data_IF_311525905648
#
_entry.id   IF_311525905648
#
_cell.length_a   1.000
_cell.length_b   1.000
_cell.length_c   1.000
_cell.angle_alpha   90.00
_cell.angle_beta   90.00
_cell.angle_gamma   90.00
#
_symmetry.space_group_name_H-M   'P 1'
#
loop_
_entity.id
_entity.type
_entity.pdbx_description
1 polymer ?
#
# COMPACT_ATOMS: atom_id res chain seq x y z
N UNK A 1 -14.32 -27.80 -7.01
CA UNK A 1 -13.09 -27.17 -6.02
C UNK A 1 -11.94 -28.11 -5.86
N UNK A 2 -10.66 -27.23 -6.33
CA UNK A 2 -9.63 -28.19 -6.02
C UNK A 2 -8.85 -28.50 -4.74
N UNK A 3 -7.67 -29.26 -4.51
CA UNK A 3 -7.50 -29.17 -2.90
C UNK A 3 -7.03 -28.36 -2.60
N UNK A 4 -6.19 -27.88 -2.66
CA UNK A 4 -5.62 -26.02 -2.80
C UNK A 4 -6.48 -25.32 -2.58
N UNK A 5 -7.62 -24.56 -2.74
CA UNK A 5 -8.68 -24.02 -2.65
C UNK A 5 -9.58 -24.43 -1.27
N UNK A 6 -9.83 -25.68 -1.34
CA UNK A 6 -10.29 -26.45 -0.28
C UNK A 6 -9.35 -26.21 1.17
N UNK A 7 -8.40 -26.15 0.90
CA UNK A 7 -7.48 -25.84 2.37
C UNK A 7 -7.08 -24.60 2.34
N UNK A 8 -7.29 -23.51 1.81
CA UNK A 8 -7.33 -22.21 2.02
C UNK A 8 -8.52 -21.86 2.36
N UNK A 9 -10.20 -22.14 1.97
CA UNK A 9 -11.14 -21.77 2.34
C UNK A 9 -11.51 -22.40 4.32
N UNK A 10 -11.00 -23.40 4.32
CA UNK A 10 -11.27 -24.14 5.92
C UNK A 10 -10.24 -23.52 6.61
N UNK A 11 -8.51 -22.77 6.00
CA UNK A 11 -8.13 -21.89 7.38
C UNK A 11 -8.08 -20.73 7.17
N UNK A 12 -8.94 -20.14 6.41
CA UNK A 12 -10.04 -19.18 6.51
C UNK A 12 -10.42 -18.67 7.45
N UNK A 13 -11.43 -20.16 7.54
CA UNK A 13 -12.34 -19.60 8.40
C UNK A 13 -11.95 -19.88 9.66
N UNK A 14 -11.06 -21.53 9.74
CA UNK A 14 -10.49 -21.52 11.27
C UNK A 14 -9.72 -20.36 11.86
N UNK A 15 -9.08 -18.94 10.66
CA UNK A 15 -8.15 -18.16 10.95
C UNK A 15 -9.01 -16.93 11.52
N UNK A 16 -10.66 -16.64 11.07
CA UNK A 16 -11.29 -16.21 11.24
C UNK A 16 -12.11 -16.35 12.36
N UNK A 17 -11.87 -17.13 13.21
CA UNK A 17 -12.62 -17.91 14.59
C UNK A 17 -11.52 -18.11 15.85
N UNK A 18 -10.62 -17.63 15.08
CA UNK A 18 -9.03 -17.61 16.08
C UNK A 18 -8.88 -16.43 17.02
N UNK A 19 -8.82 -16.68 18.38
CA UNK A 19 -8.73 -15.49 19.09
C UNK A 19 -7.14 -15.35 18.81
N UNK A 20 -6.44 -16.06 18.86
CA UNK A 20 -5.10 -15.40 18.61
C UNK A 20 -4.03 -15.25 17.67
N UNK A 21 -4.86 -15.26 15.98
CA UNK A 21 -4.61 -15.35 14.69
C UNK A 21 -3.72 -16.01 14.71
N UNK A 22 -3.32 -17.46 15.53
CA UNK A 22 -3.08 -18.71 14.70
C UNK A 22 -3.70 -20.19 14.54
N UNK A 23 -3.25 -20.76 13.58
CA UNK A 23 -4.04 -21.80 13.21
C UNK A 23 -3.40 -23.18 13.19
N UNK A 24 -3.67 -24.08 13.64
CA UNK A 24 -2.88 -25.48 13.42
C UNK A 24 -3.33 -26.36 12.21
N UNK A 25 -1.92 -26.83 11.69
CA UNK A 25 -2.08 -27.48 10.49
C UNK A 25 -3.29 -28.72 10.93
N UNK A 26 -3.21 -29.49 11.54
CA UNK A 26 -4.10 -30.71 12.42
C UNK A 26 -5.67 -30.10 11.69
N UNK A 27 -5.86 -29.14 12.29
CA UNK A 27 -7.33 -28.27 12.61
C UNK A 27 -7.59 -28.42 11.16
N UNK A 28 -6.55 -27.25 10.20
CA UNK A 28 -6.92 -27.15 8.72
C UNK A 28 -7.17 -28.75 8.00
N UNK A 29 -6.39 -30.12 8.61
CA UNK A 29 -6.60 -31.02 7.55
C UNK A 29 -7.86 -31.82 7.52
N UNK A 30 -8.28 -31.50 9.09
CA UNK A 30 -9.68 -32.08 9.55
C UNK A 30 -10.78 -31.25 8.81
N UNK A 31 -10.76 -29.94 8.86
CA UNK A 31 -11.67 -29.14 8.44
C UNK A 31 -11.61 -29.44 6.79
N UNK A 32 -10.55 -29.48 6.52
CA UNK A 32 -10.65 -29.57 4.98
C UNK A 32 -10.41 -30.96 4.63
N UNK A 33 -10.58 -31.88 5.04
CA UNK A 33 -10.71 -33.23 4.82
C UNK A 33 -9.56 -33.76 4.02
N UNK A 34 -8.41 -33.25 4.55
CA UNK A 34 -7.13 -34.14 3.44
C UNK A 34 -6.46 -34.37 4.63
N UNK A 35 -5.22 -35.45 4.43
CA UNK A 35 -4.02 -35.53 5.20
C UNK A 35 -2.94 -34.53 5.21
N UNK A 36 -2.29 -34.50 5.93
CA UNK A 36 -0.82 -33.90 6.51
C UNK A 36 0.10 -33.70 5.26
N UNK A 37 0.11 -35.27 4.33
CA UNK A 37 0.75 -34.88 3.43
C UNK A 37 0.40 -34.16 2.26
N UNK A 38 -1.01 -34.41 1.59
CA UNK A 38 -1.96 -33.79 1.00
C UNK A 38 -1.23 -32.18 0.98
N UNK A 39 -1.83 -31.63 2.35
CA UNK A 39 -1.23 -30.61 2.69
C UNK A 39 0.02 -29.51 2.61
N UNK A 40 1.06 -30.34 3.56
CA UNK A 40 1.93 -30.35 3.17
C UNK A 40 3.30 -30.09 1.24
N UNK A 41 2.84 -30.81 0.58
CA UNK A 41 2.61 -31.22 -0.59
C UNK A 41 2.61 -29.76 -1.62
N UNK A 42 0.96 -29.23 -1.55
CA UNK A 42 0.77 -27.95 -1.67
C UNK A 42 1.27 -26.62 -1.23
N UNK A 43 1.89 -26.41 0.49
CA UNK A 43 2.59 -25.70 0.57
C UNK A 43 3.66 -25.53 1.43
N UNK A 44 4.54 -26.51 1.40
CA UNK A 44 5.79 -26.78 1.96
C UNK A 44 5.94 -26.75 3.61
N UNK A 45 5.27 -26.07 4.14
CA UNK A 45 5.46 -25.91 5.69
C UNK A 45 4.36 -25.21 6.28
N UNK A 46 4.33 -25.19 7.34
CA UNK A 46 3.25 -24.31 8.29
C UNK A 46 3.59 -22.96 7.34
N UNK A 47 4.61 -22.30 7.47
CA UNK A 47 4.59 -20.70 7.28
C UNK A 47 4.20 -20.46 5.68
N UNK A 48 4.50 -21.88 4.75
CA UNK A 48 4.27 -21.74 3.47
C UNK A 48 2.27 -21.61 3.07
N UNK A 49 1.97 -22.24 4.80
CA UNK A 49 0.28 -22.37 4.28
C UNK A 49 -0.14 -21.05 5.32
N UNK A 50 0.20 -20.44 6.01
CA UNK A 50 -0.21 -18.89 6.27
C UNK A 50 -0.01 -18.17 5.72
N UNK A 51 1.32 -17.86 5.19
CA UNK A 51 1.39 -17.17 3.62
C UNK A 51 0.56 -16.70 2.92
N UNK A 52 -0.12 -18.11 1.94
CA UNK A 52 -0.91 -18.68 1.22
C UNK A 52 -2.18 -18.09 1.74
N UNK A 53 -2.82 -18.31 3.20
CA UNK A 53 -3.72 -17.69 3.18
C UNK A 53 -3.98 -16.35 3.51
N UNK A 54 -2.70 -15.63 3.81
CA UNK A 54 -2.77 -14.13 4.06
C UNK A 54 -2.96 -13.63 2.38
N UNK A 55 -2.59 -14.20 1.71
CA UNK A 55 -2.50 -13.64 -0.07
C UNK A 55 -4.13 -14.24 0.13
N UNK A 56 -4.72 -15.18 0.20
CA UNK A 56 -5.55 -15.55 -0.27
C UNK A 56 -7.19 -14.74 0.64
N UNK A 57 -6.59 -13.94 1.92
CA UNK A 57 -7.61 -13.40 2.58
C UNK A 57 -7.44 -11.53 2.31
N UNK A 58 -6.44 -11.39 1.23
CA UNK A 58 -6.20 -9.75 0.59
C UNK A 58 -6.50 -9.93 -0.69
N UNK A 59 -6.77 -11.01 -1.39
CA UNK A 59 -7.62 -11.21 -2.97
C UNK A 59 -8.87 -10.23 -2.77
N UNK A 60 -9.25 -9.98 -1.90
CA UNK A 60 -10.72 -9.33 -2.49
C UNK A 60 -10.16 -8.15 -1.92
N UNK A 61 -9.44 -7.48 -1.35
CA UNK A 61 -9.14 -6.10 -1.27
C UNK A 61 -8.13 -5.49 -2.00
N UNK A 62 -7.58 -6.49 -2.69
CA UNK A 62 -6.67 -6.47 -4.01
C UNK A 62 -7.47 -5.95 -5.49
N UNK A 63 -8.33 -7.17 -5.62
CA UNK A 63 -9.16 -7.08 -6.41
C UNK A 63 -9.86 -5.95 -6.63
N UNK A 64 -10.46 -5.61 -5.65
CA UNK A 64 -11.36 -4.13 -5.48
C UNK A 64 -10.37 -2.93 -5.61
N UNK A 65 -9.06 -2.89 -5.57
CA UNK A 65 -8.20 -2.21 -5.54
C UNK A 65 -7.46 -2.05 -7.16
N UNK A 66 -7.65 -3.47 -7.58
CA UNK A 66 -7.04 -3.63 -9.45
C UNK A 66 -8.84 -2.92 -10.08
N UNK A 67 -9.57 -3.09 -9.47
CA UNK A 67 -10.87 -2.67 -10.22
C UNK A 67 -11.05 -1.13 -9.91
N UNK A 68 -10.82 -0.79 -8.97
CA UNK A 68 -11.32 0.86 -9.08
C UNK A 68 -10.31 1.91 -10.35
N UNK A 69 -11.76 2.37 -10.66
CA UNK A 69 -10.89 3.35 -11.76
C UNK A 69 -10.56 4.68 -11.22
N UNK A 70 -9.27 4.51 -11.98
CA UNK A 70 -8.44 6.30 -11.65
C UNK A 70 -9.61 7.45 -11.51
N UNK A 71 -9.75 8.26 -10.76
CA UNK A 71 -10.22 8.97 -10.67
C UNK A 71 -9.53 10.56 -11.09
N UNK A 72 -10.24 12.09 -11.28
CA UNK A 72 -9.48 13.12 -12.41
C UNK A 72 -8.56 13.56 -10.90
N UNK A 73 -9.06 13.75 -9.75
CA UNK A 73 -8.02 14.07 -8.34
C UNK A 73 -7.25 12.64 -8.11
N UNK A 74 -5.76 12.90 -8.32
CA UNK A 74 -5.20 11.20 -7.82
C UNK A 74 -4.72 11.28 -6.56
N UNK A 75 -4.84 12.92 -5.59
CA UNK A 75 -4.25 12.64 -4.13
C UNK A 75 -5.70 12.18 -3.59
N UNK A 76 -7.15 12.83 -4.04
CA UNK A 76 -7.94 11.94 -4.01
C UNK A 76 -8.15 10.98 -3.58
N UNK A 77 -7.80 10.00 -4.67
CA UNK A 77 -7.46 8.36 -4.95
C UNK A 77 -6.69 7.73 -3.66
N UNK A 78 -5.28 8.47 -3.60
CA UNK A 78 -4.70 8.48 -2.34
C UNK A 78 -5.68 8.21 -1.17
N UNK A 79 -6.36 9.56 -0.77
CA UNK A 79 -6.94 9.63 0.89
C UNK A 79 -8.10 7.97 1.16
N UNK A 80 -8.79 7.45 -0.33
CA UNK A 80 -10.16 6.45 -0.85
C UNK A 80 -8.97 5.57 -0.32
N UNK A 81 -7.51 5.05 -1.29
CA UNK A 81 -7.11 4.09 -1.13
C UNK A 81 -6.45 3.85 0.17
N UNK A 82 -6.27 5.12 1.16
CA UNK A 82 -5.67 4.96 2.89
C UNK A 82 -7.05 4.37 3.84
N UNK A 83 -7.90 5.01 3.16
CA UNK A 83 -9.31 4.48 3.88
C UNK A 83 -9.69 3.30 3.81
N UNK A 84 -9.42 2.82 2.49
CA UNK A 84 -10.48 1.19 2.36
C UNK A 84 -9.39 0.21 2.93
N UNK A 85 -7.96 0.71 2.98
CA UNK A 85 -7.37 -0.41 3.58
C UNK A 85 -7.19 -0.33 5.35
N UNK A 86 -7.68 0.68 5.59
CA UNK A 86 -8.17 0.92 7.12
C UNK A 86 -9.44 -0.50 7.37
N UNK A 87 -10.19 -0.02 6.44
CA UNK A 87 -11.64 -0.46 6.70
C UNK A 87 -10.97 -2.27 7.07
N UNK A 88 -10.13 -2.64 5.75
CA UNK A 88 -10.19 -3.97 5.11
C UNK A 88 -9.62 -4.66 6.74
N UNK A 89 -8.29 -3.66 7.40
CA UNK A 89 -7.75 -4.18 8.42
C UNK A 89 -8.79 -4.65 9.49
N UNK A 90 -9.33 -3.30 9.84
CA UNK A 90 -10.87 -3.82 11.49
C UNK A 90 -11.66 -4.27 10.99
N UNK A 91 -12.04 -5.04 9.33
CA UNK A 91 -12.89 -5.84 8.95
C UNK A 91 -12.45 -7.96 8.95
N UNK A 92 -10.98 -7.69 8.87
CA UNK A 92 -10.31 -8.61 8.88
C UNK A 92 -9.33 -8.79 9.77
N UNK A 93 -9.43 -8.36 11.33
CA UNK A 93 -8.28 -8.31 12.50
C UNK A 93 -7.14 -9.06 12.29
N UNK A 94 -7.52 -10.42 12.10
CA UNK A 94 -7.23 -12.10 12.23
C UNK A 94 -6.02 -12.09 11.39
N UNK A 95 -6.26 -12.30 10.04
CA UNK A 95 -5.43 -11.38 8.70
C UNK A 95 -4.45 -10.39 9.07
N UNK A 96 -4.50 -9.66 9.45
CA UNK A 96 -3.93 -8.15 9.55
C UNK A 96 -2.84 -8.37 10.93
N UNK A 97 -3.16 -9.66 11.82
CA UNK A 97 -2.30 -9.57 12.90
C UNK A 97 -1.47 -10.80 12.58
N UNK A 98 -1.78 -11.80 11.54
CA UNK A 98 -1.10 -12.72 11.09
C UNK A 98 -0.11 -12.14 9.73
N UNK A 99 -0.70 -11.43 9.32
CA UNK A 99 1.05 -10.55 8.26
C UNK A 99 2.10 -9.71 8.56
N UNK A 100 1.51 -9.33 10.17
CA UNK A 100 2.49 -8.82 11.31
C UNK A 100 3.25 -9.47 12.23
N UNK A 101 2.91 -11.00 11.96
CA UNK A 101 3.23 -12.08 13.06
C UNK A 101 4.89 -12.05 12.96
N UNK A 102 5.35 -12.50 14.00
CA UNK A 102 7.00 -12.92 13.41
C UNK A 102 7.15 -14.32 12.75
N UNK A 103 5.75 -14.99 12.95
CA UNK A 103 5.52 -16.27 11.92
C UNK A 103 5.39 -16.37 10.33
N UNK A 104 5.92 -15.23 10.47
CA UNK A 104 6.27 -14.83 8.37
C UNK A 104 7.55 -14.74 8.28
N UNK A 105 8.38 -14.80 8.06
CA UNK A 105 9.39 -14.13 7.23
C UNK A 105 9.81 -13.48 6.48
N UNK A 106 8.90 -13.81 5.63
CA UNK A 106 9.09 -12.96 4.23
C UNK A 106 7.61 -12.33 3.78
N UNK A 107 7.65 -10.69 3.23
CA UNK A 107 6.80 -10.52 2.90
C UNK A 107 5.36 -11.36 2.01
N UNK A 108 4.10 -11.45 2.41
CA UNK A 108 3.88 -11.99 1.27
C UNK A 108 3.04 -11.59 -0.03
N UNK A 109 2.90 -11.93 -0.86
CA UNK A 109 2.94 -11.20 -2.48
C UNK A 109 1.42 -9.95 -2.09
N UNK A 110 0.84 -10.61 -1.45
CA UNK A 110 -0.44 -9.48 -1.08
C UNK A 110 0.14 -7.99 -1.05
N UNK A 111 1.36 -8.14 0.17
CA UNK A 111 2.08 -6.73 0.35
C UNK A 111 2.93 -6.49 -0.86
N UNK A 112 3.25 -7.07 -1.41
CA UNK A 112 4.24 -6.23 -2.69
C UNK A 112 3.00 -5.98 -3.77
N UNK A 113 2.39 -6.69 -4.38
CA UNK A 113 1.23 -5.99 -5.04
C UNK A 113 0.29 -4.48 -4.49
N UNK A 114 -0.15 -4.92 -3.30
CA UNK A 114 -0.62 -3.41 -2.46
C UNK A 114 0.62 -2.17 -2.80
N UNK A 115 1.87 -2.77 -2.47
CA UNK A 115 3.19 -1.42 -2.73
C UNK A 115 2.69 -1.06 -4.20
N UNK A 116 2.90 -2.15 -5.17
CA UNK A 116 2.94 -1.48 -6.51
C UNK A 116 1.96 -0.85 -6.82
N UNK A 117 0.29 -1.10 -6.46
CA UNK A 117 -0.41 -0.28 -6.82
C UNK A 117 -0.55 1.24 -6.11
N UNK A 118 0.27 0.61 -4.73
CA UNK A 118 0.23 2.38 -4.39
C UNK A 118 1.70 3.46 -4.94
N UNK A 119 2.44 2.83 -5.54
CA UNK A 119 2.91 3.40 -6.49
C UNK A 119 2.43 3.96 -7.49
N UNK A 120 1.89 3.33 -8.54
CA UNK A 120 1.10 3.93 -9.53
C UNK A 120 0.37 4.84 -8.83
N UNK A 121 -0.51 5.21 -7.92
CA UNK A 121 -1.41 6.15 -7.66
C UNK A 121 -0.41 7.32 -7.48
N UNK A 122 0.99 7.19 -6.33
CA UNK A 122 1.85 8.66 -6.50
C UNK A 122 2.82 8.78 -7.92
N UNK A 123 2.90 7.85 -8.78
CA UNK A 123 2.96 8.31 -10.06
C UNK A 123 2.19 9.38 -10.71
N UNK A 124 0.82 8.82 -10.62
CA UNK A 124 -0.43 9.78 -11.03
C UNK A 124 -0.20 11.10 -10.27
N UNK A 125 -0.03 11.52 -8.76
CA UNK A 125 0.52 12.61 -8.25
C UNK A 125 1.54 13.52 -8.95
N UNK A 126 2.67 12.62 -8.96
CA UNK A 126 3.79 13.09 -9.88
C UNK A 126 3.76 13.53 -10.74
N UNK A 127 3.09 12.83 -11.91
CA UNK A 127 2.47 13.25 -12.76
C UNK A 127 1.37 14.21 -13.06
N UNK A 128 0.67 14.83 -12.46
CA UNK A 128 0.23 15.91 -11.91
C UNK A 128 1.06 17.03 -11.50
N UNK A 129 2.22 17.23 -10.97
CA UNK A 129 3.07 17.88 -10.23
C UNK A 129 2.56 17.79 -8.99
N UNK A 130 1.93 17.00 -8.33
CA UNK A 130 0.74 17.26 -6.62
C UNK A 130 1.85 16.89 -5.84
N UNK A 131 3.29 16.10 -6.01
CA UNK A 131 4.23 15.19 -5.64
C UNK A 131 5.69 16.04 -5.28
N UNK A 132 6.02 16.35 -3.96
CA UNK A 132 6.72 17.03 -3.32
C UNK A 132 8.12 16.02 -3.56
N UNK A 133 7.75 14.68 -3.25
CA UNK A 133 9.17 13.80 -2.88
C UNK A 133 9.10 12.58 -3.83
N UNK A 134 9.82 11.81 -4.63
CA UNK A 134 9.88 10.53 -5.30
C UNK A 134 8.31 9.54 -4.86
N UNK A 135 7.70 9.34 -5.87
CA UNK A 135 6.61 8.26 -5.44
C UNK A 135 6.76 7.06 -4.71
N UNK A 136 8.72 6.25 -4.90
CA UNK A 136 9.34 5.08 -3.87
C UNK A 136 9.19 5.56 -2.92
N UNK A 137 9.48 6.61 -1.63
CA UNK A 137 9.87 7.69 -0.86
C UNK A 137 8.23 7.64 -0.06
N UNK A 138 7.72 8.13 -1.16
CA UNK A 138 6.33 8.62 -0.38
C UNK A 138 5.58 7.48 -0.40
N UNK A 139 5.33 6.50 -1.36
CA UNK A 139 4.84 5.16 -1.23
C UNK A 139 5.77 4.16 0.65
N UNK A 140 6.82 3.80 0.86
CA UNK A 140 7.38 3.34 2.26
C UNK A 140 6.35 4.74 3.13
N UNK A 141 6.51 5.91 3.04
CA UNK A 141 5.71 6.95 4.09
C UNK A 141 4.26 6.30 4.36
N UNK A 142 3.96 6.53 3.04
CA UNK A 142 2.08 6.40 3.20
C UNK A 142 1.86 4.69 3.90
N UNK A 143 3.02 3.65 3.24
CA UNK A 143 2.45 2.26 3.31
C UNK A 143 2.72 2.13 4.78
N UNK A 144 3.97 2.42 5.33
CA UNK A 144 4.03 2.50 6.70
C UNK A 144 3.32 2.78 7.70
N UNK A 145 3.38 4.30 7.99
CA UNK A 145 1.87 5.07 8.74
C UNK A 145 0.33 4.25 8.33
N UNK A 146 0.32 3.74 7.50
CA UNK A 146 -1.22 3.34 7.06
C UNK A 146 -1.07 1.69 7.72
N UNK A 147 -0.03 1.34 7.67
CA UNK A 147 0.13 -0.37 8.57
C UNK A 147 0.12 -0.27 10.31
N UNK A 148 0.65 1.19 11.03
CA UNK A 148 1.00 1.52 11.65
C UNK A 148 -0.65 1.56 12.45
N UNK A 149 -1.21 2.34 11.72
CA UNK A 149 -2.52 2.95 12.11
C UNK A 149 -3.34 1.67 12.03
N UNK A 150 -3.18 0.57 10.72
CA UNK A 150 -4.42 -0.26 11.37
C UNK A 150 -4.37 -1.45 12.15
N UNK A 151 -2.32 -1.25 12.20
CA UNK A 151 -2.24 -2.31 13.46
C UNK A 151 -2.35 -1.89 14.76
N UNK A 152 -2.18 -0.90 14.51
CA UNK A 152 -3.31 -0.30 16.20
C UNK A 152 -4.31 -0.31 16.74
N UNK A 153 -5.40 0.13 15.24
CA UNK A 153 -7.11 -0.15 15.56
C UNK A 153 -7.08 -1.59 15.80
N UNK A 154 -6.78 -2.98 14.92
CA UNK A 154 -6.32 -4.23 15.57
C UNK A 154 -6.21 -4.41 16.81
N UNK A 155 -5.06 -4.08 17.00
CA UNK A 155 -3.92 -4.62 17.99
C UNK A 155 -4.58 -4.49 19.22
N UNK A 156 -4.79 -2.68 19.43
CA UNK A 156 -5.75 -2.12 20.72
C UNK A 156 -6.36 -1.46 20.64
N UNK A 157 -8.03 -2.06 20.36
CA UNK A 157 -8.88 -1.31 20.09
C UNK A 157 -9.23 -0.64 21.09
N UNK A 158 -9.25 -0.80 22.87
CA UNK A 158 -9.47 0.02 23.12
C UNK A 158 -8.61 1.06 23.82
N UNK A 159 -7.88 1.29 23.02
CA UNK A 159 -6.77 2.57 23.16
C UNK A 159 -7.50 3.63 21.92
N UNK A 160 -7.32 2.77 20.59
CA UNK A 160 -8.08 3.17 19.30
C UNK A 160 -9.23 3.06 18.92
N UNK A 161 -9.87 4.06 19.51
CA UNK A 161 -11.57 3.77 19.43
C UNK A 161 -12.22 4.73 18.08
N UNK A 162 -11.26 5.35 17.66
CA UNK A 162 -11.81 6.68 17.03
C UNK A 162 -11.21 6.52 15.57
N UNK A 163 -11.44 6.26 14.32
CA UNK A 163 -11.49 6.60 13.28
C UNK A 163 -10.95 7.91 12.65
N UNK A 164 -11.56 8.62 13.90
CA UNK A 164 -10.78 10.23 13.40
C UNK A 164 -9.10 10.33 13.35
N UNK A 165 -8.24 9.38 14.51
CA UNK A 165 -7.18 9.23 14.35
C UNK A 165 -6.50 8.63 13.44
N UNK A 166 -7.26 7.87 12.68
CA UNK A 166 -6.50 7.26 10.98
C UNK A 166 -6.96 8.70 9.99
N UNK A 167 -7.85 9.21 10.20
CA UNK A 167 -8.07 10.42 9.35
C UNK A 167 -6.22 11.45 9.38
N UNK A 168 -6.37 11.73 10.86
CA UNK A 168 -5.68 12.77 11.06
C UNK A 168 -4.34 12.32 10.63
N UNK A 169 -3.95 10.97 11.22
CA UNK A 169 -2.56 10.70 10.53
C UNK A 169 -2.55 10.49 9.20
N UNK A 170 -3.23 10.32 8.22
CA UNK A 170 -3.30 10.21 6.63
C UNK A 170 -3.51 11.71 5.94
N UNK A 171 -4.00 12.81 6.73
CA UNK A 171 -4.15 13.92 5.99
C UNK A 171 -3.09 14.79 6.30
N UNK A 172 -2.34 14.51 8.18
CA UNK A 172 -0.66 14.80 7.74
C UNK A 172 0.18 14.51 7.25
N UNK A 173 0.31 12.90 6.72
CA UNK A 173 0.95 12.30 5.61
C UNK A 173 1.29 13.13 4.34
N UNK A 174 -0.45 13.08 3.79
CA UNK A 174 -0.55 13.02 2.64
C UNK A 174 -0.03 14.79 2.44
N UNK A 175 -0.85 15.59 3.43
CA UNK A 175 -0.05 17.36 3.75
C UNK A 175 1.43 17.40 3.33
N UNK A 176 2.31 16.27 4.07
CA UNK A 176 3.76 16.40 4.01
C UNK A 176 4.45 15.85 3.19
N UNK A 177 3.79 15.06 1.88
CA UNK A 177 4.34 14.42 1.03
C UNK A 177 3.06 15.40 -0.61
N UNK A 178 2.68 16.02 -0.36
CA UNK A 178 1.78 16.97 -1.49
C UNK A 178 1.45 18.16 -1.65
N UNK A 179 1.79 18.66 -2.99
CA UNK A 179 1.18 20.12 -2.86
C UNK A 179 -0.01 20.68 -2.81
N UNK A 180 0.23 21.95 -2.33
CA UNK A 180 -1.10 22.05 -2.76
C UNK A 180 -1.09 22.38 -4.33
N UNK A 181 -2.40 21.78 -5.40
CA UNK A 181 -2.72 22.32 -6.45
C UNK A 181 -3.31 23.51 -6.54
N UNK A 182 -2.67 24.62 -7.07
CA UNK A 182 -3.55 26.09 -7.24
C UNK A 182 -4.90 25.60 -8.29
N UNK A 183 -6.01 25.41 -7.18
CA UNK A 183 -7.55 25.52 -7.61
C UNK A 183 -7.65 26.87 -7.81
N UNK A 184 -7.83 27.87 -8.42
CA UNK A 184 -7.98 28.99 -8.85
C UNK A 184 -9.83 28.81 -8.46
N UNK A 185 -9.94 29.50 -7.21
CA UNK A 185 -11.57 30.11 -7.51
C UNK A 185 -11.73 30.15 -5.59
N UNK A 186 -11.41 31.71 -5.24
CA UNK A 186 -11.89 31.87 -4.11
C UNK A 186 -11.27 33.09 -3.52
N UNK A 187 -11.72 34.43 -3.36
CA UNK A 187 -10.98 35.74 -3.33
C UNK A 187 -10.21 36.01 -1.77
N UNK A 188 -9.13 36.62 -2.11
CA UNK A 188 -8.81 37.88 -1.01
C UNK A 188 -7.98 37.87 -0.06
N UNK A 189 -6.99 37.17 0.55
CA UNK A 189 -6.36 37.71 1.66
C UNK A 189 -4.72 38.00 0.79
N UNK A 190 -3.86 39.08 1.21
CA UNK A 190 -2.58 39.53 0.86
C UNK A 190 -1.40 38.23 1.55
N UNK A 191 -0.39 37.51 0.86
CA UNK A 191 0.42 37.26 1.54
C UNK A 191 1.12 36.58 -0.06
N UNK A 192 2.18 37.41 -0.43
CA UNK A 192 3.42 36.82 -1.00
C UNK A 192 3.18 36.01 -2.34
N UNK A 193 3.03 36.27 -3.39
CA UNK A 193 3.05 36.11 -4.90
C UNK A 193 4.60 34.75 -4.92
N UNK A 194 4.15 33.02 -5.47
CA UNK A 194 4.50 33.08 -7.06
C UNK A 194 5.98 32.76 -7.20
N UNK A 195 6.17 31.69 -7.44
CA UNK A 195 7.32 31.06 -7.47
C UNK A 195 7.94 29.50 -7.90
N UNK A 196 6.86 28.77 -9.22
CA UNK A 196 7.47 27.38 -9.71
C UNK A 196 7.73 26.33 -8.12
N UNK A 197 7.15 25.10 -8.92
CA UNK A 197 7.83 24.58 -8.18
C UNK A 197 9.00 24.08 -7.78
N UNK A 198 9.31 23.64 -6.15
CA UNK A 198 10.76 23.70 -6.04
C UNK A 198 11.07 22.56 -6.70
N UNK A 199 12.76 22.84 -6.73
CA UNK A 199 13.57 21.45 -7.15
C UNK A 199 12.68 20.03 -7.33
N UNK A 200 12.56 20.08 -5.78
CA UNK A 200 12.14 18.61 -5.92
C UNK A 200 10.95 18.13 -6.59
N UNK A 201 9.92 19.17 -6.51
CA UNK A 201 8.79 18.98 -7.30
C UNK A 201 8.70 18.57 -9.09
N UNK A 202 9.55 19.52 -9.59
CA UNK A 202 9.77 19.61 -10.67
C UNK A 202 10.60 18.75 -11.49
N UNK A 203 11.67 18.13 -10.50
CA UNK A 203 12.49 17.17 -10.85
C UNK A 203 12.03 15.77 -10.30
N UNK A 204 10.77 15.26 -9.67
CA UNK A 204 9.49 13.99 -9.54
C UNK A 204 8.95 14.12 -10.80
N UNK A 205 8.21 15.53 -11.34
CA UNK A 205 7.24 15.51 -11.90
C UNK A 205 7.93 15.55 -13.25
N UNK A 206 9.05 15.88 -13.68
CA UNK A 206 9.77 15.14 -14.92
C UNK A 206 10.09 14.26 -14.94
N UNK A 207 10.54 13.29 -14.01
CA UNK A 207 10.59 11.65 -13.98
C UNK A 207 9.63 11.10 -14.18
N UNK A 208 8.67 11.54 -14.00
CA UNK A 208 7.13 10.79 -13.86
C UNK A 208 7.27 11.55 -15.83
N UNK A 209 7.01 12.35 -16.08
CA UNK A 209 6.34 12.53 -17.73
C UNK A 209 7.76 11.65 -18.48
N UNK A 210 9.05 11.40 -18.26
CA UNK A 210 9.65 11.14 -18.86
C UNK A 210 9.79 9.36 -19.39
N UNK A 211 9.11 8.82 -17.96
CA UNK A 211 8.62 7.58 -18.12
C UNK A 211 7.67 6.79 -18.93
N UNK A 212 6.97 7.69 -19.09
CA UNK A 212 5.40 7.98 -19.78
C UNK A 212 5.86 8.16 -21.29
N UNK A 213 6.61 9.16 -21.46
CA UNK A 213 6.83 9.87 -23.19
C UNK A 213 8.47 10.09 -23.01
N UNK A 214 9.43 8.56 -23.62
CA UNK A 214 10.38 8.83 -23.59
C UNK A 214 10.83 9.76 -24.46
N UNK A 215 12.08 10.65 -24.18
CA UNK A 215 12.84 11.23 -25.06
C UNK A 215 13.29 10.47 -26.74
N UNK A 216 12.62 11.34 -27.83
CA UNK A 216 13.01 10.03 -28.86
C UNK A 216 14.80 10.47 -29.35
N UNK A 217 15.16 11.89 -28.46
CA UNK A 217 16.92 12.14 -29.44
C UNK A 217 17.66 11.56 -28.61
N UNK A 218 17.30 10.82 -26.87
CA UNK A 218 18.13 10.57 -25.90
C UNK A 218 18.77 8.74 -26.33
N UNK A 219 19.71 8.84 -25.95
CA UNK A 219 20.23 7.29 -26.27
C UNK A 219 19.54 6.78 -24.61
N UNK A 220 19.75 5.22 -24.43
CA UNK A 220 19.01 4.50 -23.54
C UNK A 220 20.42 4.91 -22.29
N UNK A 221 21.82 5.31 -22.67
CA UNK A 221 22.49 5.28 -21.41
C UNK A 221 22.39 6.81 -20.67
N UNK A 222 22.19 7.63 -21.88
CA UNK A 222 21.91 8.95 -21.56
C UNK A 222 20.62 9.39 -20.83
N UNK A 223 19.26 8.30 -21.33
CA UNK A 223 18.07 8.68 -20.27
C UNK A 223 18.22 7.98 -19.06
N UNK A 224 18.86 6.89 -19.03
CA UNK A 224 19.13 6.01 -17.46
C UNK A 224 19.95 7.45 -16.65
N UNK A 225 20.50 8.10 -16.93
CA UNK A 225 21.66 9.21 -16.43
C UNK A 225 20.68 9.90 -15.72
N UNK A 226 20.04 10.71 -16.89
CA UNK A 226 19.02 11.92 -16.88
C UNK A 226 17.82 10.91 -15.62
N UNK A 227 17.69 10.08 -15.56
CA UNK A 227 16.74 9.44 -14.48
C UNK A 227 17.67 9.85 -12.96
N UNK A 228 18.68 8.87 -13.03
CA UNK A 228 19.36 9.09 -12.06
C UNK A 228 19.88 10.41 -11.46
N UNK A 229 19.96 11.52 -11.80
CA UNK A 229 20.20 13.06 -11.51
C UNK A 229 19.05 13.62 -11.19
N UNK A 230 18.07 13.18 -11.58
CA UNK A 230 16.67 13.52 -11.32
C UNK A 230 15.91 12.70 -10.02
N UNK A 231 16.33 11.82 -9.90
CA UNK A 231 15.76 10.75 -8.66
C UNK A 231 16.72 11.62 -7.24
N UNK A 232 18.34 11.92 -7.46
CA UNK A 232 18.71 12.60 -6.36
C UNK A 232 18.49 13.91 -6.23
N UNK A 233 17.77 14.90 -7.35
CA UNK A 233 17.12 16.13 -7.20
C UNK A 233 15.85 15.91 -6.17
N UNK A 234 14.90 14.65 -6.65
CA UNK A 234 13.81 14.13 -6.19
C UNK A 234 13.97 14.28 -4.51
N UNK A 235 15.09 13.91 -3.95
CA UNK A 235 15.15 13.66 -2.94
C UNK A 235 15.56 14.94 -1.74
N UNK A 236 14.83 15.16 -0.84
CA UNK A 236 15.04 16.35 0.40
C UNK A 236 16.57 16.28 0.87
N UNK A 237 17.32 17.34 0.73
CA UNK A 237 18.66 17.63 0.95
C UNK A 237 18.14 17.63 2.48
N UNK A 238 19.49 16.18 3.46
CA UNK A 238 19.43 16.30 4.84
C UNK A 238 20.23 17.45 5.29
N UNK A 239 19.50 18.48 5.83
CA UNK A 239 19.84 19.98 6.17
C UNK A 239 19.90 19.55 7.74
#
# INVERSE_FOLDING_TARGET
MDVKTRILQAAATLLSESAEADISTRAVCEAAGVGAPALYRQFGDKEGLLTAVVDYGFEQYLASKRAARPSADPVQDLRDGWDNHVAFAVENPNYYRLIYSPGLSAPPGAAAEAHALLVAVLERCAAAGRLRISPEVAAQMVMSANAGVALSLVSRPAIYTDSEFSRLVRDAVIAFITVDGATGAGDGAQGSASGAPGVPVTATTLSAQLRDTPPADLTSAETALLQQWLALLGTPSEA
#
